data_IF_784081758116
#
_entry.id   IF_784081758116
#
_cell.length_a   1.000
_cell.length_b   1.000
_cell.length_c   1.000
_cell.angle_alpha   90.00
_cell.angle_beta   90.00
_cell.angle_gamma   90.00
#
_symmetry.space_group_name_H-M   'P 1'
#
loop_
_entity.id
_entity.type
_entity.pdbx_description
1 polymer ?
#
# COMPACT_ATOMS: atom_id res chain seq x y z
N UNK A 1 23.05 -64.64 -28.53
CA UNK A 1 23.85 -63.80 -27.20
C UNK A 1 24.34 -62.53 -27.91
N UNK A 2 25.52 -62.96 -28.66
CA UNK A 2 26.65 -61.82 -29.42
C UNK A 2 26.23 -61.64 -30.37
N UNK A 3 25.18 -62.01 -31.32
CA UNK A 3 24.50 -60.69 -32.22
C UNK A 3 23.66 -59.37 -31.61
N UNK A 4 23.21 -59.60 -30.45
CA UNK A 4 22.80 -58.65 -29.34
C UNK A 4 23.70 -57.58 -28.86
N UNK A 5 24.92 -58.52 -28.18
CA UNK A 5 25.81 -57.36 -27.71
C UNK A 5 26.44 -56.58 -28.89
N UNK A 6 26.80 -56.86 -30.16
CA UNK A 6 27.54 -56.00 -31.63
C UNK A 6 26.49 -55.04 -31.75
N UNK A 7 25.20 -55.28 -31.71
CA UNK A 7 23.86 -54.32 -31.86
C UNK A 7 24.10 -53.53 -31.15
N UNK A 8 23.52 -53.62 -29.53
CA UNK A 8 24.12 -52.40 -28.79
C UNK A 8 25.67 -51.38 -29.08
N UNK A 9 26.75 -52.05 -29.52
CA UNK A 9 28.04 -51.67 -29.80
C UNK A 9 28.28 -50.85 -31.24
N UNK A 10 26.66 -51.02 -31.29
CA UNK A 10 27.18 -50.30 -33.10
C UNK A 10 27.12 -48.96 -33.28
N UNK A 11 27.60 -48.43 -33.96
CA UNK A 11 27.75 -46.71 -34.39
C UNK A 11 26.24 -45.98 -34.84
N UNK A 12 25.17 -47.29 -34.82
CA UNK A 12 23.89 -46.87 -35.28
C UNK A 12 22.64 -47.38 -34.29
N UNK A 13 23.46 -48.08 -33.02
CA UNK A 13 22.72 -47.96 -31.81
C UNK A 13 22.65 -46.63 -30.89
N UNK A 14 24.11 -46.11 -31.27
CA UNK A 14 24.31 -44.66 -29.83
C UNK A 14 23.77 -43.66 -31.00
N UNK A 15 23.67 -43.46 -32.32
CA UNK A 15 23.14 -42.49 -32.96
C UNK A 15 21.28 -42.61 -32.88
N UNK A 16 20.55 -43.62 -32.81
CA UNK A 16 19.53 -43.97 -32.22
C UNK A 16 19.31 -43.23 -31.05
N UNK A 17 20.37 -43.74 -29.53
CA UNK A 17 19.92 -43.87 -28.42
C UNK A 17 20.05 -41.86 -28.41
N UNK A 18 20.84 -41.38 -29.26
CA UNK A 18 20.95 -39.87 -29.37
C UNK A 18 19.78 -39.71 -29.74
N UNK A 19 19.36 -39.31 -30.94
CA UNK A 19 18.07 -39.04 -31.40
C UNK A 19 17.04 -39.06 -30.26
N UNK A 20 16.85 -40.21 -29.91
CA UNK A 20 15.95 -40.68 -28.86
C UNK A 20 16.11 -39.44 -27.19
N UNK A 21 17.74 -39.65 -27.02
CA UNK A 21 17.57 -38.42 -26.00
C UNK A 21 17.33 -37.17 -26.45
N UNK A 22 17.79 -36.53 -27.77
CA UNK A 22 17.43 -35.33 -28.13
C UNK A 22 15.76 -34.99 -28.60
N UNK A 23 14.91 -36.14 -28.87
CA UNK A 23 13.49 -36.15 -29.22
C UNK A 23 12.96 -35.99 -27.91
N UNK A 24 13.61 -36.39 -26.70
CA UNK A 24 13.04 -36.94 -25.15
C UNK A 24 13.30 -35.06 -24.64
N UNK A 25 14.20 -34.43 -24.72
CA UNK A 25 14.79 -33.22 -24.50
C UNK A 25 14.14 -31.92 -24.65
N UNK A 26 13.79 -32.45 -25.94
CA UNK A 26 13.06 -31.08 -26.87
C UNK A 26 11.25 -31.54 -26.43
N UNK A 27 10.84 -32.58 -26.40
CA UNK A 27 9.61 -32.79 -25.73
C UNK A 27 9.34 -32.17 -24.52
N UNK A 28 10.38 -32.74 -23.70
CA UNK A 28 10.56 -31.69 -22.18
C UNK A 28 10.51 -30.01 -21.98
N UNK A 29 11.39 -29.18 -23.05
CA UNK A 29 11.62 -28.02 -23.21
C UNK A 29 10.04 -27.59 -23.57
N UNK A 30 9.66 -28.47 -24.65
CA UNK A 30 8.61 -27.45 -24.97
C UNK A 30 7.02 -27.80 -24.18
N UNK A 31 7.30 -29.00 -23.20
CA UNK A 31 5.95 -28.92 -21.79
C UNK A 31 6.47 -27.74 -20.91
N UNK A 32 8.09 -27.57 -20.36
CA UNK A 32 8.43 -26.42 -19.60
C UNK A 32 7.77 -25.21 -20.20
N UNK A 33 7.74 -25.06 -21.15
CA UNK A 33 7.66 -23.43 -22.03
C UNK A 33 5.65 -23.18 -21.88
N UNK A 34 5.25 -24.24 -22.06
CA UNK A 34 4.05 -24.33 -21.79
C UNK A 34 3.47 -24.41 -20.71
N UNK A 35 4.17 -25.04 -19.90
CA UNK A 35 3.65 -24.88 -18.39
C UNK A 35 4.03 -24.22 -17.50
N UNK A 36 5.01 -23.13 -17.95
CA UNK A 36 5.85 -21.87 -18.05
C UNK A 36 4.63 -20.82 -17.86
N UNK A 37 4.05 -20.66 -19.04
CA UNK A 37 2.82 -19.72 -20.00
C UNK A 37 2.01 -20.22 -18.90
N UNK A 38 1.29 -21.40 -18.69
CA UNK A 38 -0.18 -21.71 -17.71
C UNK A 38 0.15 -20.82 -16.56
N UNK A 39 1.53 -20.92 -16.13
CA UNK A 39 1.44 -20.61 -14.66
C UNK A 39 1.80 -19.22 -14.63
N UNK A 40 2.23 -18.44 -15.42
CA UNK A 40 1.70 -17.61 -15.82
C UNK A 40 1.06 -16.93 -15.74
N UNK A 41 -0.01 -17.17 -16.58
CA UNK A 41 -1.61 -16.81 -16.45
C UNK A 41 -2.37 -16.80 -15.49
N UNK A 42 -1.98 -17.86 -14.71
CA UNK A 42 -2.93 -18.03 -13.40
C UNK A 42 -1.97 -16.93 -12.30
N UNK A 43 -0.91 -16.55 -12.15
CA UNK A 43 -0.37 -15.66 -11.88
C UNK A 43 -1.55 -14.21 -12.53
N UNK A 44 -1.46 -13.74 -13.53
CA UNK A 44 -2.05 -12.73 -13.99
C UNK A 44 -3.33 -12.30 -13.91
N UNK A 45 -3.75 -13.92 -13.70
CA UNK A 45 -5.67 -13.67 -13.76
C UNK A 45 -5.81 -13.16 -12.32
N UNK A 46 -4.97 -14.13 -11.23
CA UNK A 46 -5.19 -13.49 -9.77
C UNK A 46 -4.74 -12.31 -9.33
N UNK A 47 -3.65 -11.92 -9.76
CA UNK A 47 -3.27 -10.41 -9.67
C UNK A 47 -4.24 -9.31 -10.07
N UNK A 48 -5.02 -9.43 -11.43
CA UNK A 48 -6.15 -8.88 -12.11
C UNK A 48 -7.31 -9.06 -10.93
N UNK A 49 -7.85 -9.80 -10.77
CA UNK A 49 -8.77 -10.36 -10.17
C UNK A 49 -8.50 -10.10 -8.22
N UNK A 50 -7.58 -9.58 -7.84
CA UNK A 50 -7.21 -9.47 -6.45
C UNK A 50 -7.44 -7.96 -7.07
N UNK A 51 -6.42 -7.28 -7.60
CA UNK A 51 -6.90 -5.80 -7.80
C UNK A 51 -8.10 -4.96 -7.90
N UNK A 52 -9.06 -5.91 -8.85
CA UNK A 52 -10.04 -6.09 -8.72
C UNK A 52 -11.46 -5.57 -7.25
N UNK A 53 -11.02 -6.53 -6.49
CA UNK A 53 -11.43 -6.91 -5.27
C UNK A 53 -11.13 -5.79 -4.55
N UNK A 54 -10.13 -5.68 -4.82
CA UNK A 54 -9.40 -4.12 -3.46
C UNK A 54 -9.60 -2.75 -4.01
N UNK A 55 -9.71 -2.42 -5.63
CA UNK A 55 -10.18 -1.59 -5.32
C UNK A 55 -11.38 -0.90 -5.37
N UNK A 56 -12.90 -2.29 -5.86
CA UNK A 56 -14.41 -2.76 -5.39
C UNK A 56 -13.99 -2.37 -3.75
N UNK A 57 -13.20 -2.79 -2.61
CA UNK A 57 -13.71 -2.64 -1.31
C UNK A 57 -13.43 -0.76 -1.38
N UNK A 58 -12.30 -0.74 -1.54
CA UNK A 58 -12.01 0.96 -1.56
C UNK A 58 -13.14 1.75 -2.40
N UNK A 59 -13.47 1.76 -3.37
CA UNK A 59 -14.83 2.30 -4.33
C UNK A 59 -16.33 2.27 -3.09
N UNK A 60 -16.22 1.36 -2.19
CA UNK A 60 -17.59 0.72 -1.38
C UNK A 60 -17.41 1.75 0.10
N UNK A 61 -15.96 1.84 0.45
CA UNK A 61 -16.00 2.84 1.49
C UNK A 61 -15.27 4.99 1.35
N UNK A 62 -15.13 4.62 0.20
CA UNK A 62 -15.41 5.91 -0.44
C UNK A 62 -17.18 6.38 -0.85
N UNK A 63 -18.28 5.32 -1.06
CA UNK A 63 -19.53 5.46 -0.86
C UNK A 63 -19.79 5.56 0.22
N UNK A 64 -19.86 5.04 1.20
CA UNK A 64 -20.51 5.01 2.80
C UNK A 64 -19.72 5.82 3.42
N UNK A 65 -19.01 6.86 2.84
CA UNK A 65 -18.43 8.03 4.08
C UNK A 65 -18.83 9.56 3.17
N UNK A 66 -18.89 8.96 2.36
CA UNK A 66 -18.83 10.41 0.99
C UNK A 66 -17.50 10.75 0.82
N UNK A 67 -16.42 10.36 1.36
CA UNK A 67 -14.82 10.47 1.67
C UNK A 67 -14.23 9.52 1.89
N UNK A 68 -13.36 9.66 0.91
CA UNK A 68 -12.00 8.35 0.97
C UNK A 68 -11.35 8.10 2.42
N UNK A 69 -11.33 7.54 3.38
CA UNK A 69 -10.50 7.01 4.38
C UNK A 69 -10.32 5.67 5.07
N UNK A 70 -9.13 5.26 4.07
CA UNK A 70 -8.74 4.00 4.59
C UNK A 70 -7.78 3.39 5.90
N UNK A 71 -8.24 4.68 7.00
CA UNK A 71 -7.79 4.88 8.41
C UNK A 71 -5.84 4.63 8.55
N UNK A 72 -5.41 4.25 9.81
CA UNK A 72 -4.14 4.22 9.92
C UNK A 72 -3.74 3.16 9.39
N UNK A 73 -3.65 2.24 8.93
CA UNK A 73 -3.51 1.07 8.06
C UNK A 73 -3.90 1.13 6.43
N UNK A 74 -3.61 2.37 5.80
CA UNK A 74 -3.69 2.21 4.10
C UNK A 74 -2.78 1.12 3.56
N UNK A 75 -1.99 0.51 4.10
CA UNK A 75 -0.71 -0.30 3.41
C UNK A 75 -1.61 -1.91 3.29
N UNK A 76 -2.61 -1.95 4.04
CA UNK A 76 -3.72 -3.64 3.60
C UNK A 76 -4.17 -3.34 2.50
N UNK A 77 -4.53 -2.30 1.48
CA UNK A 77 -5.04 -2.51 0.41
C UNK A 77 -3.99 -2.01 -0.99
N UNK A 78 -2.92 -2.05 -0.65
CA UNK A 78 -1.36 -2.01 -1.71
C UNK A 78 -1.56 -3.47 -2.27
N UNK A 79 -1.51 -3.23 -3.51
CA UNK A 79 -1.35 -4.43 -4.08
C UNK A 79 -0.03 -5.36 -4.66
N UNK A 80 0.69 -4.91 -3.58
CA UNK A 80 2.21 -4.76 -4.26
C UNK A 80 2.72 -5.05 -5.36
N UNK A 81 3.78 -5.79 -6.04
CA UNK A 81 4.42 -5.51 -6.75
C UNK A 81 3.65 -6.31 -8.18
N UNK A 82 3.94 -5.60 -9.72
CA UNK A 82 2.88 -6.44 -10.40
C UNK A 82 4.39 -7.31 -11.31
N UNK A 83 3.59 -8.57 -11.95
CA UNK A 83 4.74 -9.62 -12.57
C UNK A 83 4.43 -9.30 -14.09
N UNK A 84 3.54 -7.92 -14.38
CA UNK A 84 3.37 -8.23 -15.72
C UNK A 84 4.45 -7.79 -16.61
N UNK A 85 4.89 -6.84 -16.19
CA UNK A 85 6.06 -6.21 -16.85
C UNK A 85 7.50 -7.51 -17.46
N UNK A 86 7.11 -8.41 -16.27
CA UNK A 86 8.05 -9.36 -16.40
C UNK A 86 7.60 -10.74 -17.53
N UNK A 87 6.44 -10.19 -17.38
CA UNK A 87 5.23 -12.23 -17.92
C UNK A 87 4.79 -11.23 -19.43
N UNK A 88 4.80 -10.26 -19.73
CA UNK A 88 4.24 -9.60 -20.69
C UNK A 88 4.51 -10.42 -21.69
N UNK A 89 6.02 -10.62 -22.53
CA UNK A 89 6.68 -11.29 -23.35
C UNK A 89 5.77 -12.51 -24.34
N UNK A 90 5.62 -13.14 -22.67
CA UNK A 90 5.10 -14.46 -22.82
C UNK A 90 3.35 -14.33 -24.03
N UNK A 91 2.96 -13.25 -24.10
CA UNK A 91 1.68 -13.17 -24.28
C UNK A 91 1.14 -12.05 -25.43
N UNK A 92 2.14 -11.63 -26.04
CA UNK A 92 1.97 -10.48 -27.17
C UNK A 92 1.07 -11.10 -28.09
N UNK A 93 1.55 -12.26 -28.39
CA UNK A 93 1.14 -13.22 -29.60
C UNK A 93 -0.76 -13.82 -29.50
N UNK A 94 -1.78 -13.44 -27.84
CA UNK A 94 -2.93 -13.75 -27.53
C UNK A 94 -3.76 -13.56 -27.58
N UNK A 95 -3.53 -11.76 -27.69
CA UNK A 95 -4.23 -10.51 -27.51
C UNK A 95 -4.06 -9.86 -28.51
N UNK A 96 -5.47 -9.24 -28.89
CA UNK A 96 -5.46 -8.29 -30.50
C UNK A 96 -4.45 -6.64 -29.84
N UNK A 97 -4.63 -6.09 -30.88
CA UNK A 97 -3.80 -4.38 -30.16
C UNK A 97 -4.63 -3.95 -29.41
N UNK A 98 -6.25 -3.58 -29.52
CA UNK A 98 -6.90 -3.20 -28.44
C UNK A 98 -7.22 -3.73 -27.03
N UNK A 99 -6.62 -5.37 -27.10
CA UNK A 99 -7.16 -5.96 -25.90
C UNK A 99 -5.28 -6.24 -25.32
N UNK A 100 -4.77 -5.94 -25.61
CA UNK A 100 -2.89 -5.19 -25.43
C UNK A 100 -3.15 -3.96 -24.99
N UNK A 101 -3.70 -3.32 -25.50
CA UNK A 101 -3.70 -2.30 -25.03
C UNK A 101 -4.70 -1.53 -23.66
N UNK A 102 -5.70 -2.34 -23.72
CA UNK A 102 -6.14 -2.66 -21.81
C UNK A 102 -5.63 -3.22 -21.01
N UNK A 103 -4.88 -4.31 -21.62
CA UNK A 103 -4.22 -5.44 -20.40
C UNK A 103 -3.15 -4.22 -19.80
N UNK A 104 -2.45 -3.23 -20.94
CA UNK A 104 -1.18 -2.32 -20.46
C UNK A 104 -1.89 -1.27 -19.67
N UNK A 105 -3.07 -0.74 -19.86
CA UNK A 105 -3.72 0.29 -19.61
C UNK A 105 -3.98 0.12 -18.00
N UNK A 106 -4.87 -1.59 -17.83
CA UNK A 106 -5.47 -1.91 -16.54
C UNK A 106 -3.96 -1.90 -15.56
N UNK A 107 -2.84 -2.53 -16.16
CA UNK A 107 -1.60 -3.15 -15.06
C UNK A 107 -0.86 -1.41 -14.97
N UNK A 108 -0.80 -0.21 -15.86
CA UNK A 108 -0.30 1.14 -15.68
C UNK A 108 -1.22 1.74 -14.25
N UNK A 109 -2.09 1.64 -14.28
CA UNK A 109 -3.01 2.09 -13.06
C UNK A 109 -3.22 2.06 -11.91
N UNK A 110 -2.83 -0.13 -12.13
CA UNK A 110 -2.65 -0.68 -10.52
C UNK A 110 -1.53 -0.24 -10.02
N UNK A 111 -0.39 -0.33 -11.21
CA UNK A 111 0.88 0.34 -10.42
C UNK A 111 0.71 1.83 -9.96
N UNK A 112 0.23 2.55 -10.57
CA UNK A 112 0.10 4.25 -10.14
C UNK A 112 -0.70 4.26 -8.54
N UNK A 113 -1.71 3.28 -8.76
CA UNK A 113 -2.43 2.75 -7.24
C UNK A 113 -1.67 2.38 -6.11
N UNK A 114 -0.63 0.99 -6.29
CA UNK A 114 0.08 0.70 -5.61
C UNK A 114 0.99 1.95 -5.12
N UNK A 115 2.01 2.41 -6.25
CA UNK A 115 2.51 3.84 -5.53
C UNK A 115 1.82 4.89 -5.06
N UNK A 116 0.49 5.36 -4.92
CA UNK A 116 -0.11 6.03 -4.67
C UNK A 116 -0.02 5.63 -2.91
N UNK A 117 -1.25 4.58 -2.56
CA UNK A 117 -1.09 3.82 -1.82
C UNK A 117 0.38 3.75 -0.69
N UNK A 118 1.13 3.46 -1.48
CA UNK A 118 2.36 3.40 -0.05
C UNK A 118 3.07 4.57 0.04
N UNK A 119 2.67 5.63 -1.10
CA UNK A 119 2.97 7.02 -0.36
C UNK A 119 2.28 7.53 0.82
N UNK A 120 0.73 6.95 1.03
CA UNK A 120 0.36 7.62 1.64
C UNK A 120 0.31 6.51 3.08
N UNK A 121 0.58 5.72 2.82
CA UNK A 121 1.19 4.76 4.22
C UNK A 121 2.24 5.09 4.85
N UNK A 122 3.09 5.77 3.85
CA UNK A 122 4.47 5.96 4.65
C UNK A 122 4.48 7.46 5.16
N UNK A 123 3.94 8.38 4.41
CA UNK A 123 3.43 10.02 4.75
C UNK A 123 2.91 9.97 6.29
N UNK A 124 1.62 8.75 6.49
CA UNK A 124 1.16 9.16 7.67
C UNK A 124 1.33 9.11 8.81
N UNK A 125 2.49 7.81 9.41
CA UNK A 125 2.85 8.23 10.30
C UNK A 125 3.92 9.00 10.64
N UNK A 126 5.08 9.54 9.13
CA UNK A 126 6.07 10.39 9.70
C UNK A 126 5.08 12.04 9.82
N UNK A 127 4.16 11.89 9.61
CA UNK A 127 3.14 13.26 9.55
C UNK A 127 2.83 13.42 10.82
N UNK A 128 2.00 11.87 11.57
CA UNK A 128 1.50 11.25 12.98
C UNK A 128 2.79 12.25 13.98
N UNK A 129 3.77 11.04 13.96
CA UNK A 129 5.13 11.80 14.45
C UNK A 129 5.37 13.48 14.85
N UNK A 130 5.27 14.09 13.17
CA UNK A 130 5.94 15.50 13.51
C UNK A 130 5.26 16.43 14.31
N UNK A 131 3.86 15.57 14.02
CA UNK A 131 2.82 16.80 14.88
C UNK A 131 2.39 16.49 16.77
N UNK A 132 3.26 15.17 16.80
CA UNK A 132 2.94 14.53 18.41
C UNK A 132 3.97 15.21 18.67
N UNK A 133 5.31 15.19 17.78
CA UNK A 133 6.38 16.42 18.53
C UNK A 133 6.21 17.77 18.90
N UNK A 134 5.33 18.05 17.48
CA UNK A 134 5.18 19.97 17.99
C UNK A 134 4.27 19.79 19.18
N UNK A 135 3.34 18.91 19.18
CA UNK A 135 1.93 19.50 20.54
C UNK A 135 3.18 19.28 21.43
N UNK A 136 4.08 18.06 21.69
CA UNK A 136 4.98 17.77 23.25
C UNK A 136 6.00 19.21 23.52
N UNK A 137 6.37 19.84 22.31
CA UNK A 137 7.59 20.57 22.42
C UNK A 137 6.54 22.11 22.68
N UNK A 138 5.33 22.05 22.31
CA UNK A 138 4.11 23.61 23.26
C UNK A 138 3.78 22.98 24.45
N UNK A 139 3.31 21.86 24.80
CA UNK A 139 3.25 21.84 26.15
C UNK A 139 4.56 21.13 26.99
N UNK A 140 5.64 21.28 26.68
CA UNK A 140 7.01 21.47 27.54
C UNK A 140 7.38 22.49 27.45
N UNK A 141 7.31 23.40 26.61
CA UNK A 141 7.69 25.22 26.83
C UNK A 141 6.61 25.87 27.79
N UNK A 142 5.23 25.32 27.92
CA UNK A 142 4.18 25.74 29.07
C UNK A 142 4.33 25.42 29.99
N UNK A 143 4.80 24.05 30.23
CA UNK A 143 5.43 23.78 31.51
C UNK A 143 6.75 23.97 32.20
N UNK A 144 7.53 25.10 31.02
CA UNK A 144 8.82 25.13 31.77
C UNK A 144 8.22 26.44 32.27
N UNK A 145 7.84 27.35 31.39
CA UNK A 145 7.28 29.06 31.54
C UNK A 145 7.03 28.66 32.98
N UNK A 146 5.32 27.58 33.34
CA UNK A 146 4.91 27.26 34.72
C UNK A 146 6.23 27.33 35.44
N UNK A 147 6.95 26.40 35.38
CA UNK A 147 7.71 26.00 36.39
C UNK A 147 9.02 27.67 36.82
N UNK A 148 9.59 27.77 35.90
CA UNK A 148 9.85 29.12 35.90
C UNK A 148 9.48 30.19 36.79
N UNK A 149 8.22 30.71 36.71
CA UNK A 149 7.17 31.50 37.45
C UNK A 149 7.18 31.11 38.66
N UNK A 150 6.56 29.79 38.30
CA UNK A 150 6.95 29.12 40.19
C UNK A 150 8.35 29.75 41.39
N UNK A 151 9.56 29.21 40.63
CA UNK A 151 10.82 29.18 40.94
C UNK A 151 11.14 30.33 41.65
N UNK A 152 10.67 32.02 41.00
CA UNK A 152 10.69 33.23 41.28
C UNK A 152 10.18 33.61 42.63
N UNK A 153 9.18 32.73 42.83
CA UNK A 153 8.36 33.16 43.92
C UNK A 153 9.08 32.60 45.31
N UNK A 154 9.25 33.42 45.83
CA UNK A 154 9.91 32.81 47.81
C UNK A 154 8.92 33.01 48.10
N UNK A 155 8.49 31.31 49.23
CA UNK A 155 7.19 31.17 49.82
C UNK A 155 7.44 31.94 51.47
N UNK A 156 6.47 32.84 51.63
CA UNK A 156 6.57 33.66 53.11
C UNK A 156 6.47 32.48 54.23
N UNK A 157 7.12 33.20 55.18
CA UNK A 157 6.61 32.59 56.50
C UNK A 157 5.17 32.40 56.90
N UNK A 158 4.61 33.21 56.00
CA UNK A 158 3.10 33.40 56.46
C UNK A 158 2.44 33.01 55.32
N UNK A 159 1.29 31.95 55.11
CA UNK A 159 0.40 31.62 53.66
C UNK A 159 -0.21 32.19 53.60
N UNK A 160 -1.03 33.66 54.41
CA UNK A 160 -2.06 34.42 54.12
C UNK A 160 -1.82 35.45 53.94
N UNK A 161 -0.48 35.75 53.48
CA UNK A 161 0.09 37.15 52.99
C UNK A 161 -0.50 36.95 51.20
N UNK A 162 -1.35 38.50 51.90
CA UNK A 162 -2.52 38.72 50.10
C UNK A 162 -1.48 38.76 48.98
N UNK A 163 -0.52 39.40 49.02
CA UNK A 163 0.91 39.80 47.98
C UNK A 163 1.10 38.69 47.46
N UNK A 164 1.43 37.53 48.34
CA UNK A 164 1.68 36.48 47.86
C UNK A 164 0.46 34.96 47.59
N UNK A 165 -0.83 35.52 47.81
CA UNK A 165 -2.10 34.82 47.46
C UNK A 165 -2.42 35.39 45.90
N UNK A 166 -2.69 36.71 46.16
CA UNK A 166 -2.65 37.47 44.67
C UNK A 166 -2.03 37.22 43.24
N UNK A 167 -0.53 37.05 43.91
CA UNK A 167 0.64 36.58 42.72
C UNK A 167 -0.08 34.93 42.47
N UNK A 168 0.35 34.35 43.59
CA UNK A 168 0.32 32.76 43.02
C UNK A 168 -1.46 32.53 42.27
N UNK A 169 -2.05 33.46 42.59
CA UNK A 169 -3.82 33.07 41.83
C UNK A 169 -3.37 33.73 40.25
N UNK A 170 -2.59 34.73 40.05
CA UNK A 170 -2.43 35.32 38.95
C UNK A 170 -1.74 34.45 38.11
N UNK A 171 -0.78 33.81 38.67
CA UNK A 171 0.24 32.58 37.64
C UNK A 171 -1.12 31.35 37.58
N UNK A 172 -1.77 30.87 38.43
CA UNK A 172 -2.94 29.80 38.47
C UNK A 172 -4.17 29.83 36.98
N UNK A 173 -4.05 31.20 37.17
CA UNK A 173 -5.28 31.74 36.31
C UNK A 173 -4.48 31.83 34.75
N UNK A 174 -3.41 32.45 34.95
CA UNK A 174 -2.77 32.35 33.38
C UNK A 174 -2.50 31.26 32.40
N UNK A 175 -2.12 29.86 33.39
CA UNK A 175 -1.87 28.64 33.33
C UNK A 175 -3.01 27.90 32.80
N UNK A 176 -3.82 27.93 33.52
CA UNK A 176 -5.20 27.59 33.36
C UNK A 176 -6.21 28.17 31.88
N UNK A 177 -5.86 29.28 31.46
CA UNK A 177 -6.30 29.72 30.05
C UNK A 177 -4.92 29.78 29.34
N UNK A 178 -4.20 28.98 29.23
CA UNK A 178 -3.10 28.74 28.48
C UNK A 178 -3.44 26.84 28.53
N UNK A 179 -3.95 26.13 29.34
CA UNK A 179 -4.04 25.04 29.30
C UNK A 179 -5.45 24.77 28.27
N UNK A 180 -6.18 25.67 28.78
CA UNK A 180 -7.76 25.79 27.80
C UNK A 180 -7.93 26.03 26.51
N UNK A 181 -6.79 26.76 26.45
CA UNK A 181 -6.15 27.33 25.23
C UNK A 181 -5.94 26.24 24.35
N UNK A 182 -4.36 26.16 24.73
CA UNK A 182 -3.87 24.43 24.33
C UNK A 182 -5.24 23.55 24.25
N UNK A 183 -6.46 23.19 24.76
CA UNK A 183 -7.31 22.03 24.76
C UNK A 183 -8.37 22.60 23.54
N UNK A 184 -7.98 23.99 22.98
CA UNK A 184 -9.57 24.21 22.43
C UNK A 184 -8.75 23.90 20.82
N UNK A 185 -7.71 24.61 20.96
CA UNK A 185 -6.67 24.92 19.43
C UNK A 185 -6.26 23.14 19.08
N UNK A 186 -5.79 22.54 20.41
CA UNK A 186 -5.52 20.86 19.74
C UNK A 186 -6.52 20.19 20.10
N UNK A 187 -6.77 19.84 21.63
CA UNK A 187 -7.50 18.49 21.63
C UNK A 187 -9.05 18.16 21.88
N UNK A 188 -9.84 19.88 21.18
CA UNK A 188 -11.15 19.65 21.02
C UNK A 188 -11.58 19.66 19.39
N UNK A 189 -12.84 18.60 19.48
CA UNK A 189 -13.32 17.60 18.33
C UNK A 189 -13.69 18.52 17.44
N UNK A 190 -14.01 20.24 17.91
CA UNK A 190 -14.83 21.14 16.96
C UNK A 190 -13.87 22.39 16.24
N UNK A 191 -12.90 21.99 16.74
CA UNK A 191 -12.14 22.90 15.94
C UNK A 191 -11.70 22.42 14.46
N UNK A 192 -11.48 22.65 13.36
CA UNK A 192 -11.20 22.31 12.18
C UNK A 192 -9.32 21.94 12.00
N UNK A 193 -8.82 21.71 13.48
CA UNK A 193 -7.54 21.12 13.84
C UNK A 193 -8.55 19.84 14.37
N UNK A 194 -9.31 18.93 13.40
CA UNK A 194 -9.43 17.32 14.36
C UNK A 194 -8.37 16.81 14.67
N UNK A 195 -8.24 16.62 15.76
CA UNK A 195 -7.28 15.48 16.53
C UNK A 195 -7.11 14.02 14.93
N UNK A 196 -8.40 13.94 14.62
CA UNK A 196 -8.04 12.83 13.48
C UNK A 196 -7.62 13.84 12.32
N UNK A 197 -5.95 13.48 11.91
CA UNK A 197 -5.75 14.15 10.66
C UNK A 197 -6.80 12.96 10.02
N UNK A 198 -7.69 14.35 9.07
CA UNK A 198 -8.49 13.69 8.17
C UNK A 198 -7.72 13.99 6.95
N UNK A 199 -6.97 13.06 6.47
CA UNK A 199 -6.24 12.89 5.07
C UNK A 199 -6.87 13.30 4.05
N UNK A 200 -7.87 14.03 4.11
CA UNK A 200 -9.01 14.35 2.62
C UNK A 200 -7.78 14.88 1.73
N UNK A 201 -6.78 15.48 1.79
CA UNK A 201 -5.61 16.09 0.97
C UNK A 201 -4.89 14.48 0.54
N UNK A 202 -4.67 13.78 1.53
CA UNK A 202 -3.69 12.74 0.98
C UNK A 202 -4.15 11.45 0.26
N UNK A 203 -5.59 11.41 0.18
CA UNK A 203 -6.47 10.12 -0.41
C UNK A 203 -6.89 10.86 -1.86
N UNK A 204 -7.11 12.54 -2.00
CA UNK A 204 -6.88 13.03 -3.34
C UNK A 204 -6.83 12.08 -4.56
N UNK A 205 -5.39 12.16 -4.80
CA UNK A 205 -4.79 11.25 -5.94
C UNK A 205 -5.08 9.98 -5.81
N UNK A 206 -5.81 9.20 -4.91
CA UNK A 206 -5.88 7.94 -4.56
C UNK A 206 -7.19 7.98 -5.20
N UNK A 207 -8.36 8.44 -4.96
CA UNK A 207 -9.42 8.92 -5.48
C UNK A 207 -9.82 9.18 -7.16
N UNK A 208 -8.87 9.27 -7.22
CA UNK A 208 -8.73 10.13 -8.94
C UNK A 208 -8.21 8.96 -9.94
N UNK A 209 -7.04 7.99 -9.54
CA UNK A 209 -6.66 6.79 -9.82
C UNK A 209 -7.80 5.26 -9.58
N UNK A 210 -8.37 5.34 -8.36
CA UNK A 210 -9.43 4.34 -8.00
C UNK A 210 -10.65 4.53 -9.28
N UNK A 211 -11.45 5.64 -9.69
CA UNK A 211 -12.72 5.97 -10.03
C UNK A 211 -12.15 5.45 -11.86
N UNK A 212 -11.06 5.71 -12.23
CA UNK A 212 -10.44 5.08 -13.57
C UNK A 212 -10.07 3.73 -13.80
N UNK A 213 -9.82 2.96 -12.55
CA UNK A 213 -9.18 1.48 -12.73
C UNK A 213 -10.60 0.76 -13.22
N UNK A 214 -10.61 -0.32 -14.55
CA UNK A 214 -11.64 -0.70 -14.77
C UNK A 214 -11.43 -2.19 -13.65
N UNK A 215 -12.79 -2.20 -13.30
CA UNK A 215 -13.04 -3.36 -12.37
C UNK A 215 -14.05 -4.75 -12.73
N UNK A 216 -13.74 -4.80 -14.08
CA UNK A 216 -14.54 -5.75 -14.75
C UNK A 216 -13.23 -6.52 -15.77
N UNK A 217 -12.52 -6.50 -15.58
CA UNK A 217 -11.24 -7.28 -16.88
C UNK A 217 -11.47 -8.71 -16.94
N UNK A 218 -11.38 -9.33 -15.24
CA UNK A 218 -11.77 -10.58 -15.14
C UNK A 218 -12.45 -11.39 -15.50
N UNK A 219 -14.12 -10.56 -15.88
CA UNK A 219 -14.89 -11.02 -16.09
C UNK A 219 -15.40 -10.90 -18.22
N UNK A 220 -14.39 -9.61 -18.55
CA UNK A 220 -14.15 -9.53 -20.24
C UNK A 220 -13.76 -10.56 -20.74
N UNK A 221 -13.60 -10.54 -22.32
CA UNK A 221 -13.33 -11.39 -23.02
C UNK A 221 -11.26 -11.78 -22.70
N UNK A 222 -11.04 -10.47 -22.24
CA UNK A 222 -9.09 -10.50 -21.97
C UNK A 222 -9.25 -11.45 -21.04
N UNK A 223 -9.98 -11.31 -19.70
CA UNK A 223 -9.73 -12.06 -18.20
C UNK A 223 -10.10 -13.33 -18.92
N UNK A 224 -11.22 -13.82 -19.26
CA UNK A 224 -11.66 -15.18 -19.65
C UNK A 224 -10.68 -15.75 -20.71
N UNK A 225 -9.75 -14.95 -21.68
CA UNK A 225 -8.83 -15.63 -22.24
C UNK A 225 -7.43 -16.15 -21.55
N UNK A 226 -7.27 -15.05 -20.31
CA UNK A 226 -5.81 -15.52 -19.29
C UNK A 226 -6.13 -16.61 -18.89
N UNK A 227 -7.83 -16.65 -18.22
CA UNK A 227 -8.49 -17.60 -17.20
C UNK A 227 -7.86 -19.11 -18.59
N UNK A 228 -8.38 -19.07 -19.45
CA UNK A 228 -8.52 -20.16 -20.32
C UNK A 228 -6.93 -20.87 -20.07
N UNK A 229 -6.09 -19.77 -21.12
CA UNK A 229 -4.86 -19.83 -21.00
C UNK A 229 -4.10 -20.97 -19.44
N UNK A 230 -4.54 -20.56 -18.14
CA UNK A 230 -4.45 -20.81 -17.35
C UNK A 230 -4.89 -22.04 -16.99
N UNK A 231 -5.55 -22.95 -17.58
CA UNK A 231 -6.03 -24.33 -17.55
C UNK A 231 -5.48 -25.46 -18.07
#
# INVERSE_FOLDING_TARGET
MESFILFINSNSFVALTTILAGTTALIVYLKQKADYKRDASKTLYSEITNAERVVKEVKKIKQNNNLLSLGNDAGKYSLGDSSWERLKYLFVNNFDSNEWEKLNTFFNQRDEYTKTITNISNLFPKNLELRMQSIQCELAKIATEQAEEWSKIKVPADTTDKKYTEKTKGIIEKYENKATAFKTIFIDANTSFRYSYLPQGTFEPLEKVVDIIDTDLSISSIGLKIKKMGK
#
